data_IF_456586907112
#
_entry.id   IF_456586907112
#
_cell.length_a   1.000
_cell.length_b   1.000
_cell.length_c   1.000
_cell.angle_alpha   90.00
_cell.angle_beta   90.00
_cell.angle_gamma   90.00
#
_symmetry.space_group_name_H-M   'P 1'
#
loop_
_entity.id
_entity.type
_entity.pdbx_description
1 polymer ?
#
# COMPACT_ATOMS: atom_id res chain seq x y z
N UNK A 1 7.48 38.81 2.71
CA UNK A 1 7.57 38.38 2.37
C UNK A 1 7.67 37.40 2.63
N UNK A 2 7.74 37.60 2.63
CA UNK A 2 7.39 36.43 2.18
C UNK A 2 7.91 34.81 1.82
N UNK A 3 7.65 34.60 2.35
CA UNK A 3 8.15 33.65 2.30
C UNK A 3 8.04 33.00 1.77
N UNK A 4 7.77 32.59 0.78
CA UNK A 4 7.74 31.54 0.79
C UNK A 4 7.37 31.28 0.19
N UNK A 5 7.53 30.80 -0.15
CA UNK A 5 6.86 30.49 -0.96
C UNK A 5 6.61 29.26 -0.96
N UNK A 6 5.78 29.01 0.11
CA UNK A 6 5.88 28.58 0.21
C UNK A 6 5.92 26.58 -0.39
N UNK A 7 6.12 25.79 0.17
CA UNK A 7 6.06 24.60 -0.86
C UNK A 7 4.55 23.96 -0.79
N UNK A 8 3.51 24.53 -0.11
CA UNK A 8 2.29 24.37 -0.17
C UNK A 8 2.26 24.61 -1.41
N UNK A 9 2.97 25.75 -2.41
CA UNK A 9 2.26 26.00 -3.45
C UNK A 9 2.52 25.62 -4.49
N UNK A 10 3.61 24.42 -4.30
CA UNK A 10 4.67 24.29 -5.16
C UNK A 10 3.80 23.00 -6.46
N UNK A 11 3.76 23.05 -7.38
CA UNK A 11 3.19 22.24 -8.32
C UNK A 11 3.48 20.86 -8.00
N UNK A 12 2.90 19.78 -7.96
CA UNK A 12 3.02 18.60 -7.76
C UNK A 12 3.91 17.82 -9.08
N UNK A 13 5.01 16.90 -8.69
CA UNK A 13 5.23 16.72 -10.05
C UNK A 13 4.39 15.77 -10.64
N UNK A 14 4.68 14.76 -12.12
CA UNK A 14 4.13 14.12 -12.50
C UNK A 14 3.93 12.67 -11.88
N UNK A 15 5.44 12.70 -11.21
CA UNK A 15 5.69 11.14 -10.30
C UNK A 15 5.04 11.54 -9.21
N UNK A 16 5.50 12.03 -8.68
CA UNK A 16 4.69 12.34 -7.01
C UNK A 16 3.02 11.46 -7.52
N UNK A 17 2.52 12.15 -8.40
CA UNK A 17 0.75 12.81 -9.02
C UNK A 17 0.68 11.23 -8.96
N UNK A 18 1.42 9.99 -9.54
CA UNK A 18 1.12 8.83 -10.19
C UNK A 18 1.54 8.07 -8.99
N UNK A 19 2.53 8.17 -8.08
CA UNK A 19 2.48 7.55 -6.92
C UNK A 19 1.55 7.88 -6.16
N UNK A 20 0.67 8.69 -5.81
CA UNK A 20 -0.55 8.96 -5.21
C UNK A 20 -1.54 8.47 -5.49
N UNK A 21 -1.57 8.51 -6.95
CA UNK A 21 -2.49 7.42 -7.82
C UNK A 21 -2.68 5.87 -7.38
N UNK A 22 -1.27 5.49 -7.58
CA UNK A 22 -1.20 3.88 -7.05
C UNK A 22 -1.59 3.70 -5.97
N UNK A 23 -1.41 4.70 -4.81
CA UNK A 23 -1.56 4.28 -3.61
C UNK A 23 -2.78 4.15 -3.72
N UNK A 24 -3.77 5.28 -4.04
CA UNK A 24 -5.54 5.00 -3.67
C UNK A 24 -5.94 4.04 -4.38
N UNK A 25 -5.39 3.36 -5.57
CA UNK A 25 -5.67 1.92 -6.60
C UNK A 25 -5.27 0.86 -5.56
N UNK A 26 -4.06 0.90 -5.01
CA UNK A 26 -3.90 0.04 -4.11
C UNK A 26 -4.82 -0.40 -3.51
N UNK A 27 -5.43 0.68 -2.55
CA UNK A 27 -6.56 0.19 -1.42
C UNK A 27 -7.90 0.11 -2.16
N UNK A 28 -8.05 0.44 -3.02
CA UNK A 28 -9.38 0.37 -3.59
C UNK A 28 -9.51 -1.12 -4.49
N UNK A 29 -8.30 -1.69 -5.09
CA UNK A 29 -8.07 -3.20 -5.52
C UNK A 29 -8.09 -4.07 -4.02
N UNK A 30 -7.40 -4.12 -2.88
CA UNK A 30 -7.86 -4.67 -1.58
C UNK A 30 -8.95 -4.82 -1.31
N UNK A 31 -9.95 -3.66 -1.15
CA UNK A 31 -10.93 -3.56 -0.80
C UNK A 31 -12.37 -4.76 -1.74
N UNK A 32 -11.78 -4.10 -2.58
CA UNK A 32 -12.40 -4.98 -4.02
C UNK A 32 -11.92 -6.94 -3.69
N UNK A 33 -10.78 -7.26 -3.47
CA UNK A 33 -10.29 -8.30 -3.22
C UNK A 33 -9.68 -8.72 -4.92
N UNK A 34 -9.63 -7.44 -5.35
CA UNK A 34 -8.84 -7.66 -6.90
C UNK A 34 -7.21 -7.59 -6.97
N UNK A 35 -7.06 -9.31 -7.42
CA UNK A 35 -5.71 -9.66 -6.91
C UNK A 35 -5.37 -9.31 -8.50
N UNK A 36 -5.68 -9.09 -9.24
CA UNK A 36 -5.67 -9.25 -10.65
C UNK A 36 -4.86 -7.96 -10.92
N UNK A 37 -5.87 -7.18 -10.53
CA UNK A 37 -5.08 -5.88 -10.14
C UNK A 37 -3.89 -5.38 -9.54
N UNK A 38 -3.92 -5.74 -8.10
CA UNK A 38 -2.80 -5.82 -7.37
C UNK A 38 -1.49 -5.73 -7.83
N UNK A 39 -1.54 -6.81 -8.49
CA UNK A 39 -0.63 -7.79 -9.31
C UNK A 39 0.44 -6.77 -10.20
N UNK A 40 -0.78 -6.08 -11.15
CA UNK A 40 -0.02 -5.11 -12.26
C UNK A 40 0.62 -3.82 -11.57
N UNK A 41 0.44 -3.91 -10.02
CA UNK A 41 0.81 -2.75 -9.44
C UNK A 41 2.31 -3.03 -8.62
N UNK A 42 2.61 -4.29 -8.71
CA UNK A 42 3.84 -4.86 -7.99
C UNK A 42 5.28 -4.91 -9.09
N UNK A 43 6.42 -4.86 -8.70
CA UNK A 43 7.52 -5.05 -9.31
C UNK A 43 7.41 -6.86 -9.04
N UNK A 44 8.34 -7.59 -10.19
CA UNK A 44 8.12 -9.00 -10.12
C UNK A 44 9.39 -9.76 -9.46
N UNK A 45 10.33 -8.68 -8.51
CA UNK A 45 11.32 -9.29 -7.42
C UNK A 45 10.89 -8.38 -5.98
N UNK A 46 9.06 -7.98 -5.72
CA UNK A 46 8.49 -7.69 -4.77
C UNK A 46 8.86 -8.30 -3.48
N UNK A 47 9.20 -7.16 -2.57
CA UNK A 47 9.46 -8.18 -1.13
C UNK A 47 8.37 -7.21 0.19
N UNK A 48 7.50 -7.88 0.64
CA UNK A 48 6.72 -7.44 1.12
C UNK A 48 6.61 -8.25 2.65
N UNK A 49 6.70 -7.32 3.70
CA UNK A 49 7.54 -7.13 5.17
C UNK A 49 5.86 -7.61 6.26
N UNK A 50 5.56 -8.60 6.93
CA UNK A 50 4.07 -8.21 7.55
C UNK A 50 4.96 -8.64 9.09
N UNK A 51 4.39 -8.42 9.94
CA UNK A 51 4.58 -8.68 11.30
C UNK A 51 4.73 -10.05 11.94
N UNK A 52 5.29 -10.70 12.73
CA UNK A 52 5.46 -11.65 12.80
C UNK A 52 5.73 -12.65 11.39
N UNK A 53 6.10 -12.55 10.23
CA UNK A 53 6.01 -13.46 9.45
C UNK A 53 7.31 -13.61 8.59
N UNK A 54 7.70 -14.19 7.41
CA UNK A 54 8.92 -14.25 6.68
C UNK A 54 8.27 -13.42 5.69
N UNK A 55 9.11 -12.64 5.10
CA UNK A 55 9.25 -11.79 3.94
C UNK A 55 8.71 -12.75 2.78
N UNK A 56 7.37 -12.42 2.25
CA UNK A 56 7.15 -12.88 0.87
C UNK A 56 7.29 -12.08 -0.15
N UNK A 57 7.26 -12.51 -1.63
CA UNK A 57 7.55 -12.28 -2.77
C UNK A 57 6.14 -12.39 -3.66
N UNK A 58 6.05 -11.86 -4.62
CA UNK A 58 5.10 -11.91 -5.49
C UNK A 58 4.04 -13.35 -5.30
N UNK A 59 4.74 -14.27 -5.18
CA UNK A 59 3.75 -15.48 -4.96
C UNK A 59 3.28 -15.59 -4.11
N UNK A 60 4.12 -15.52 -2.55
CA UNK A 60 3.56 -15.85 -1.86
C UNK A 60 2.33 -14.72 -1.55
N UNK A 61 2.44 -13.69 -1.72
CA UNK A 61 1.21 -12.09 -1.92
C UNK A 61 0.47 -12.79 -2.22
N UNK A 62 0.23 -13.35 -3.57
CA UNK A 62 -1.31 -14.06 -4.01
C UNK A 62 -1.57 -14.79 -3.64
N UNK A 63 -1.00 -16.00 -2.87
CA UNK A 63 -1.26 -16.94 -2.22
C UNK A 63 -2.01 -16.63 -1.01
N UNK A 64 -1.27 -15.69 0.08
CA UNK A 64 -1.73 -15.11 1.24
C UNK A 64 -2.91 -14.21 0.85
N UNK A 65 -3.12 -13.35 0.00
CA UNK A 65 -4.16 -12.26 -0.43
C UNK A 65 -5.78 -13.32 -1.04
N UNK A 66 -5.40 -13.91 -1.92
CA UNK A 66 -6.86 -15.06 -2.27
C UNK A 66 -7.01 -15.82 -0.63
N UNK A 67 -6.33 -16.47 -0.01
CA UNK A 67 -6.63 -16.94 1.20
C UNK A 67 -7.42 -15.53 2.32
N UNK A 68 -7.19 -14.99 2.71
CA UNK A 68 -7.44 -14.04 3.53
C UNK A 68 -8.78 -13.99 2.64
N UNK A 69 -8.99 -13.51 1.54
CA UNK A 69 -10.11 -13.01 1.03
C UNK A 69 -11.34 -13.84 0.47
N UNK A 70 -10.63 -15.43 0.75
CA UNK A 70 -11.43 -16.43 0.99
C UNK A 70 -12.54 -16.15 2.13
N UNK A 71 -11.91 -16.12 3.51
CA UNK A 71 -12.39 -16.57 4.58
C UNK A 71 -12.73 -14.99 5.37
N UNK A 72 -12.12 -14.17 4.76
CA UNK A 72 -12.44 -12.83 5.59
C UNK A 72 -13.13 -11.74 4.79
N UNK A 73 -13.61 -10.69 5.30
CA UNK A 73 -14.53 -9.61 4.75
C UNK A 73 -13.46 -8.64 4.78
N UNK A 74 -12.32 -7.73 4.24
CA UNK A 74 -11.83 -7.07 4.70
C UNK A 74 -11.68 -5.66 3.67
N UNK A 75 -12.03 -4.46 5.02
CA UNK A 75 -11.96 -3.61 4.83
C UNK A 75 -11.22 -2.52 4.94
N UNK A 76 -10.50 -1.80 4.16
CA UNK A 76 -8.92 -0.96 4.60
C UNK A 76 -9.21 0.21 4.51
N UNK A 77 -9.03 1.03 5.12
CA UNK A 77 -8.83 2.70 5.26
C UNK A 77 -7.38 3.05 5.24
N UNK A 78 -6.82 4.19 4.61
CA UNK A 78 -5.49 4.58 4.59
C UNK A 78 -5.41 6.21 4.21
N UNK A 79 -4.52 6.69 5.10
CA UNK A 79 -4.49 7.92 4.94
C UNK A 79 -2.84 8.05 4.82
N UNK A 80 -2.73 8.94 3.76
CA UNK A 80 -1.33 9.12 3.03
C UNK A 80 -0.64 10.40 3.62
N UNK A 81 0.24 10.02 4.40
CA UNK A 81 1.08 11.40 5.33
C UNK A 81 2.24 11.69 4.37
N UNK A 82 2.77 10.68 3.75
CA UNK A 82 3.79 11.21 3.07
C UNK A 82 4.18 10.87 1.78
N UNK A 83 4.79 11.33 0.89
CA UNK A 83 5.28 10.91 -0.57
C UNK A 83 6.92 11.43 -0.59
N UNK A 84 7.51 10.84 -1.02
CA UNK A 84 8.86 11.44 -1.62
C UNK A 84 9.29 10.64 -2.90
N UNK A 85 9.54 11.22 -3.69
CA UNK A 85 10.27 11.05 -5.11
C UNK A 85 11.58 11.91 -5.01
N UNK A 86 12.94 10.83 -5.38
CA UNK A 86 13.83 10.81 -5.65
C UNK A 86 14.73 10.06 -6.84
N UNK A 87 14.54 11.02 -7.92
CA UNK A 87 15.20 10.20 -8.99
C UNK A 87 13.89 9.07 -9.61
N UNK A 88 14.66 7.59 -9.22
CA UNK A 88 13.74 6.63 -10.25
C UNK A 88 13.21 5.69 -9.23
N UNK A 89 13.36 6.26 -7.88
CA UNK A 89 12.72 5.94 -6.69
C UNK A 89 11.79 6.63 -5.99
N UNK A 90 10.80 6.55 -5.16
CA UNK A 90 9.71 6.54 -4.29
C UNK A 90 9.45 5.90 -3.32
N UNK A 91 9.18 6.91 -1.90
CA UNK A 91 8.50 6.21 -0.95
C UNK A 91 7.39 7.12 -0.27
N UNK A 92 6.15 6.15 -0.20
CA UNK A 92 5.08 6.75 1.08
C UNK A 92 5.40 6.13 2.46
N UNK A 93 5.01 7.20 3.23
CA UNK A 93 4.50 6.48 4.26
C UNK A 93 3.08 7.07 4.43
N UNK A 94 1.51 5.90 4.96
CA UNK A 94 0.62 6.00 5.55
C UNK A 94 0.16 5.43 6.85
N UNK A 95 -0.93 5.97 7.66
CA UNK A 95 -1.76 5.30 8.54
C UNK A 95 -2.67 4.54 8.15
N UNK A 96 -2.71 3.30 8.17
CA UNK A 96 -3.66 2.16 7.61
C UNK A 96 -4.51 2.18 9.03
N UNK A 97 -5.32 1.60 8.98
CA UNK A 97 -6.62 0.99 9.38
C UNK A 97 -7.49 -0.40 8.82
N UNK A 98 -7.62 -1.63 9.12
CA UNK A 98 -8.22 -2.92 9.07
C UNK A 98 -9.58 -3.48 9.55
N UNK A 99 -10.57 -3.35 9.21
CA UNK A 99 -11.67 -4.07 9.73
C UNK A 99 -11.73 -5.56 9.05
N UNK A 100 -11.56 -6.72 9.47
CA UNK A 100 -11.24 -7.85 9.16
C UNK A 100 -12.55 -8.82 9.77
N UNK A 101 -13.60 -9.27 8.82
CA UNK A 101 -14.64 -10.12 9.13
C UNK A 101 -14.63 -11.21 8.84
N UNK A 102 -15.09 -12.50 9.46
CA UNK A 102 -15.04 -14.08 9.16
C UNK A 102 -16.17 -13.67 7.91
N UNK A 103 -16.07 -14.48 7.54
CA UNK A 103 -17.13 -14.57 6.09
C UNK A 103 -18.04 -15.54 6.31
N UNK A 104 -18.01 -16.73 7.69
CA UNK A 104 -18.68 -17.54 8.22
C UNK A 104 -19.44 -16.79 9.78
N UNK A 105 -19.59 -15.67 9.71
CA UNK A 105 -19.71 -14.77 11.01
C UNK A 105 -18.82 -14.74 11.82
N UNK A 106 -19.35 -13.65 12.56
CA UNK A 106 -18.61 -13.21 14.01
C UNK A 106 -18.33 -11.74 13.97
N UNK A 107 -17.28 -11.44 15.33
CA UNK A 107 -17.34 -10.55 15.20
C UNK A 107 -15.75 -9.78 14.54
N UNK A 108 -16.25 -8.59 13.93
CA UNK A 108 -14.67 -8.21 13.49
C UNK A 108 -13.83 -7.74 14.05
N UNK A 109 -12.86 -7.93 13.46
CA UNK A 109 -11.41 -7.86 14.08
C UNK A 109 -10.80 -6.54 14.01
N UNK A 110 -10.20 -5.27 14.45
CA UNK A 110 -10.05 -3.90 14.10
C UNK A 110 -8.51 -4.00 14.37
N UNK A 111 -7.64 -4.05 13.01
CA UNK A 111 -6.31 -3.83 13.16
C UNK A 111 -5.65 -2.72 12.70
N UNK A 112 -4.84 -1.48 13.39
CA UNK A 112 -4.30 -0.16 13.08
C UNK A 112 -2.64 -0.26 12.78
N UNK A 113 -2.30 0.66 12.35
CA UNK A 113 -1.02 1.12 12.08
C UNK A 113 -0.30 1.92 10.85
N UNK A 114 1.18 1.70 10.76
CA UNK A 114 1.15 2.25 9.62
C UNK A 114 2.34 1.57 8.67
N UNK A 115 2.63 2.45 7.37
CA UNK A 115 2.85 1.54 6.57
C UNK A 115 4.04 2.09 5.56
N UNK A 116 4.98 1.41 5.02
CA UNK A 116 5.81 2.29 4.37
C UNK A 116 6.02 1.43 2.95
N UNK A 117 6.08 1.76 1.44
CA UNK A 117 6.24 1.60 0.35
C UNK A 117 7.19 2.30 -0.07
N UNK A 118 8.29 1.42 -1.05
CA UNK A 118 9.07 1.56 -1.75
C UNK A 118 8.69 1.29 -3.13
N UNK A 119 8.30 2.44 -4.15
CA UNK A 119 8.45 2.02 -5.29
C UNK A 119 9.70 2.64 -5.96
N UNK A 120 9.93 1.85 -7.45
CA UNK A 120 10.72 2.31 -8.43
C UNK A 120 10.23 2.55 -9.93
N UNK A 121 10.48 3.26 -10.29
CA UNK A 121 10.66 3.47 -12.03
C UNK A 121 11.07 2.49 -12.67
N UNK A 122 10.60 1.87 -13.39
CA UNK A 122 11.13 1.32 -14.15
C UNK A 122 11.33 1.51 -15.91
N UNK A 123 12.05 1.04 -16.69
CA UNK A 123 13.11 1.32 -18.11
C UNK A 123 11.40 2.25 -18.88
N UNK A 124 10.29 1.81 -18.91
CA UNK A 124 9.19 2.12 -19.38
C UNK A 124 8.55 3.29 -19.02
N UNK A 125 8.84 3.97 -17.53
CA UNK A 125 8.71 4.97 -17.51
C UNK A 125 7.35 4.41 -15.95
N UNK A 126 6.95 3.51 -16.01
CA UNK A 126 5.96 3.20 -14.99
C UNK A 126 6.92 3.08 -13.62
N UNK A 127 6.30 3.46 -12.45
CA UNK A 127 6.35 2.68 -11.52
C UNK A 127 5.84 2.11 -11.07
N UNK A 128 6.55 1.19 -9.79
CA UNK A 128 5.86 -0.22 -9.53
C UNK A 128 5.88 -0.17 -7.53
N UNK A 129 5.31 -0.37 -7.26
CA UNK A 129 5.95 -1.02 -5.80
C UNK A 129 6.51 -2.45 -5.38
N UNK A 130 8.04 -1.81 -5.11
CA UNK A 130 9.05 -2.74 -4.84
C UNK A 130 9.25 -3.04 -3.57
N UNK A 131 8.88 -2.76 -2.03
CA UNK A 131 9.10 -3.17 -0.96
C UNK A 131 8.08 -2.61 -0.19
N UNK A 132 7.12 -2.87 0.71
CA UNK A 132 6.30 -2.81 1.44
C UNK A 132 6.14 -2.94 2.95
N UNK A 133 6.51 -2.37 3.75
CA UNK A 133 6.32 -3.35 5.14
C UNK A 133 5.44 -1.94 6.07
N UNK A 134 4.63 -3.16 6.79
CA UNK A 134 3.81 -2.57 7.54
C UNK A 134 3.59 -2.93 9.12
N UNK A 135 3.05 -2.21 10.34
CA UNK A 135 3.03 -2.43 11.64
C UNK A 135 1.69 -2.52 11.72
N UNK A 136 0.78 -3.39 11.19
CA UNK A 136 -0.49 -3.84 11.18
C UNK A 136 -0.84 -4.44 12.61
N UNK A 137 -1.36 -4.46 13.33
CA UNK A 137 -1.81 -5.28 14.73
C UNK A 137 -3.15 -5.05 15.35
N UNK A 138 -3.55 -5.89 16.02
CA UNK A 138 -4.96 -6.18 16.46
C UNK A 138 -5.27 -4.45 17.64
N UNK A 139 -5.92 -3.76 17.38
CA UNK A 139 -6.50 -2.87 18.09
C UNK A 139 -7.39 -3.40 19.49
N UNK A 140 -6.78 -2.93 20.73
CA UNK A 140 -7.09 -3.64 22.04
C UNK A 140 -8.23 -2.89 22.06
#
# INVERSE_FOLDING_TARGET
MKKEPNQSRRAMSSDEREIRTMHSIWIDAVNAGDLARLLTLVAEDVVLLTPGQAPVGREGFSSNFMAAHQQMRICCTSELEEVVVVGEVAYTRSRDALSVTPRAGGKAAQLAGHRMTVYRKQRDGRWLLSRDIHTLSAVA
#
